data_IF_177144391892
#
_entry.id   IF_177144391892
#
_cell.length_a   1.000
_cell.length_b   1.000
_cell.length_c   1.000
_cell.angle_alpha   90.00
_cell.angle_beta   90.00
_cell.angle_gamma   90.00
#
_symmetry.space_group_name_H-M   'P 1'
#
loop_
_entity.id
_entity.type
_entity.pdbx_description
1 polymer ?
#
# COMPACT_ATOMS: atom_id res chain seq x y z
N UNK A 1 -0.69 -23.07 4.08
CA UNK A 1 -1.14 -23.39 2.91
C UNK A 1 -0.22 -21.92 1.37
N UNK A 2 -0.30 -22.84 0.20
CA UNK A 2 -0.10 -21.61 -0.58
C UNK A 2 -1.32 -20.83 -1.16
N UNK A 3 -1.57 -20.08 -0.89
CA UNK A 3 -2.45 -18.97 -2.26
C UNK A 3 -2.20 -18.41 -3.05
N UNK A 4 -2.35 -18.60 -4.50
CA UNK A 4 -2.64 -18.47 -5.52
C UNK A 4 -2.65 -17.34 -6.01
N UNK A 5 -2.14 -16.12 -6.76
CA UNK A 5 -2.65 -14.74 -6.69
C UNK A 5 -3.44 -14.58 -7.94
N UNK A 6 -4.21 -13.88 -8.46
CA UNK A 6 -5.23 -13.77 -9.44
C UNK A 6 -5.89 -12.23 -9.65
N UNK A 7 -6.56 -12.40 -10.17
CA UNK A 7 -7.69 -11.34 -10.67
C UNK A 7 -8.71 -11.56 -11.47
N UNK A 8 -9.34 -10.66 -11.48
CA UNK A 8 -10.41 -11.69 -12.40
C UNK A 8 -11.01 -9.67 -13.45
N UNK A 9 -11.02 -10.11 -14.90
CA UNK A 9 -11.56 -8.73 -15.37
C UNK A 9 -12.81 -8.58 -15.36
N UNK A 10 -13.58 -7.28 -15.03
CA UNK A 10 -14.93 -6.77 -15.47
C UNK A 10 -16.06 -6.97 -16.77
N UNK A 11 -16.50 -7.79 -17.10
CA UNK A 11 -17.26 -8.17 -18.11
C UNK A 11 -18.62 -7.51 -18.16
N UNK A 12 -18.55 -6.10 -18.47
CA UNK A 12 -20.21 -5.73 -18.22
C UNK A 12 -20.63 -5.54 -16.74
N UNK A 13 -21.65 -6.23 -16.40
CA UNK A 13 -21.95 -6.08 -14.86
C UNK A 13 -21.43 -7.49 -14.45
N UNK A 14 -20.59 -8.36 -14.94
CA UNK A 14 -20.46 -9.34 -14.30
C UNK A 14 -18.54 -9.39 -14.18
N UNK A 15 -17.94 -10.61 -14.10
CA UNK A 15 -17.03 -10.89 -14.09
C UNK A 15 -16.26 -12.05 -14.33
N UNK A 16 -15.06 -12.19 -15.24
CA UNK A 16 -14.39 -13.04 -15.71
C UNK A 16 -14.04 -14.40 -14.65
N UNK A 17 -14.10 -15.75 -14.53
CA UNK A 17 -13.28 -16.75 -13.96
C UNK A 17 -11.77 -15.78 -13.42
N UNK A 18 -11.38 -16.63 -12.34
CA UNK A 18 -9.87 -16.12 -11.90
C UNK A 18 -8.99 -16.53 -12.73
N UNK A 19 -7.90 -15.35 -12.99
CA UNK A 19 -6.95 -15.69 -13.44
C UNK A 19 -5.97 -15.35 -12.94
N UNK A 20 -4.97 -16.49 -13.16
CA UNK A 20 -3.46 -15.89 -12.13
C UNK A 20 -2.98 -14.87 -12.56
N UNK A 21 -1.53 -14.28 -11.69
CA UNK A 21 -1.19 -13.26 -11.74
C UNK A 21 0.81 -13.65 -12.45
N UNK A 22 0.47 -15.24 -12.48
CA UNK A 22 1.54 -15.44 -13.37
C UNK A 22 3.22 -16.15 -12.29
N UNK A 23 3.92 -16.82 -12.89
CA UNK A 23 4.49 -17.53 -12.22
C UNK A 23 5.71 -16.12 -11.64
N UNK A 24 5.70 -15.18 -11.82
CA UNK A 24 6.31 -13.79 -11.45
C UNK A 24 5.59 -13.25 -9.71
N UNK A 25 4.58 -13.85 -9.81
CA UNK A 25 3.71 -13.10 -8.65
C UNK A 25 3.47 -14.53 -7.58
N UNK A 26 2.91 -15.54 -8.15
CA UNK A 26 2.69 -16.53 -7.40
C UNK A 26 4.00 -17.44 -6.94
N UNK A 27 4.45 -17.00 -6.59
CA UNK A 27 5.91 -17.51 -5.33
C UNK A 27 5.35 -18.25 -4.27
N UNK A 28 6.16 -19.10 -3.90
CA UNK A 28 5.81 -19.71 -2.41
C UNK A 28 6.89 -18.90 -1.81
N UNK A 29 7.68 -18.77 -1.65
CA UNK A 29 8.59 -17.82 -0.60
C UNK A 29 8.01 -16.41 -0.53
N UNK A 30 6.79 -16.11 -1.13
CA UNK A 30 6.64 -14.77 -0.59
C UNK A 30 5.08 -14.88 0.15
N UNK A 31 5.40 -13.94 0.95
CA UNK A 31 3.64 -14.17 1.73
C UNK A 31 2.73 -12.58 1.37
N UNK A 32 2.34 -12.53 0.38
CA UNK A 32 1.39 -11.28 -0.02
C UNK A 32 0.03 -11.08 0.68
N UNK A 33 -0.03 -10.43 1.48
CA UNK A 33 -1.19 -10.02 2.26
C UNK A 33 -2.14 -8.73 1.12
N UNK A 34 -1.25 -7.93 0.93
CA UNK A 34 -2.35 -6.96 -0.28
C UNK A 34 -1.47 -6.75 -1.51
N UNK A 35 -1.79 -6.58 -2.49
CA UNK A 35 -1.26 -6.03 -4.17
C UNK A 35 -2.27 -4.86 -3.82
N UNK A 36 -1.31 -3.76 -4.26
CA UNK A 36 -2.70 -2.54 -4.64
C UNK A 36 -1.89 -2.00 -6.55
N UNK A 37 -2.76 -1.43 -7.38
CA UNK A 37 -2.38 -1.65 -8.48
C UNK A 37 -2.57 -0.08 -8.99
N UNK A 38 -1.41 0.21 -10.09
CA UNK A 38 -2.08 1.81 -10.27
C UNK A 38 -2.69 1.80 -12.17
N UNK A 39 -3.16 2.23 -12.92
CA UNK A 39 -3.70 2.70 -14.18
C UNK A 39 -2.70 2.53 -14.85
N UNK A 40 -1.29 3.21 -14.81
CA UNK A 40 -0.31 2.40 -15.36
C UNK A 40 0.64 1.10 -15.60
N UNK A 41 -0.23 0.11 -14.64
CA UNK A 41 0.18 -1.24 -14.43
C UNK A 41 0.90 -1.22 -13.66
N UNK A 42 1.75 -0.08 -12.53
CA UNK A 42 2.67 -0.59 -11.62
C UNK A 42 2.22 -1.22 -10.52
N UNK A 43 2.46 -2.33 -9.73
CA UNK A 43 2.05 -2.99 -8.54
C UNK A 43 2.95 -2.87 -7.45
N UNK A 44 2.63 -2.30 -6.62
CA UNK A 44 2.90 -2.58 -5.43
C UNK A 44 2.56 -3.47 -4.27
N UNK A 45 2.96 -4.50 -3.48
CA UNK A 45 2.73 -5.34 -2.71
C UNK A 45 3.69 -5.55 -1.10
N UNK A 46 3.17 -6.37 -0.19
CA UNK A 46 3.96 -6.80 0.89
C UNK A 46 4.01 -8.53 0.88
N UNK A 47 5.78 -8.33 1.37
CA UNK A 47 6.17 -9.66 1.35
C UNK A 47 6.35 -9.73 2.64
N UNK A 48 5.49 -10.18 3.63
CA UNK A 48 5.65 -10.72 4.87
C UNK A 48 6.92 -12.23 5.39
N UNK A 49 6.80 -12.82 4.01
CA UNK A 49 8.03 -13.68 4.55
C UNK A 49 9.19 -13.28 3.84
N UNK A 50 9.65 -11.81 3.84
CA UNK A 50 10.72 -11.50 3.21
C UNK A 50 10.98 -10.26 4.70
N UNK A 51 10.78 -10.39 5.85
CA UNK A 51 11.05 -9.44 6.30
C UNK A 51 10.12 -8.43 6.86
N UNK A 52 8.87 -8.07 6.25
CA UNK A 52 8.13 -7.43 6.01
C UNK A 52 8.66 -6.50 5.06
N UNK A 53 8.71 -6.63 3.81
CA UNK A 53 9.08 -5.46 3.08
C UNK A 53 7.85 -5.26 1.73
N UNK A 54 7.79 -3.96 1.65
CA UNK A 54 6.79 -4.10 0.08
C UNK A 54 7.97 -3.89 -1.20
N UNK A 55 7.58 -4.60 -2.29
CA UNK A 55 8.01 -4.63 -3.18
C UNK A 55 7.20 -3.58 -4.38
N UNK A 56 7.81 -3.30 -5.21
CA UNK A 56 7.51 -2.83 -6.52
C UNK A 56 7.67 -3.51 -7.81
N UNK A 57 6.35 -3.25 -8.97
CA UNK A 57 7.06 -4.33 -10.04
C UNK A 57 6.25 -3.46 -11.27
N UNK A 58 7.10 -2.61 -12.12
CA UNK A 58 6.82 -1.50 -12.69
C UNK A 58 6.57 -1.92 -14.37
N UNK A 59 5.98 -1.43 -15.42
CA UNK A 59 5.68 -1.45 -16.89
C UNK A 59 6.79 -0.86 -17.66
N UNK A 60 7.63 -1.95 -18.48
CA UNK A 60 8.81 -0.62 -19.20
C UNK A 60 8.61 -1.62 -20.53
N UNK A 61 8.51 -0.50 -21.39
CA UNK A 61 8.21 -0.88 -23.06
C UNK A 61 7.21 -2.23 -22.79
N UNK A 62 5.60 -1.81 -22.22
CA UNK A 62 4.94 -2.67 -22.53
C UNK A 62 5.07 -4.25 -21.64
N UNK A 63 6.32 -4.35 -21.08
CA UNK A 63 6.86 -5.85 -20.00
C UNK A 63 6.57 -5.40 -18.93
N UNK A 64 6.46 -6.70 -18.02
CA UNK A 64 6.56 -6.43 -16.99
C UNK A 64 7.36 -6.54 -16.16
N UNK A 65 7.90 -5.98 -15.53
CA UNK A 65 9.71 -5.92 -14.76
C UNK A 65 9.47 -6.86 -13.75
N UNK A 66 10.45 -7.98 -12.87
CA UNK A 66 10.40 -7.97 -11.86
C UNK A 66 10.20 -7.71 -10.90
N UNK A 67 9.67 -7.89 -9.73
CA UNK A 67 9.61 -7.08 -8.43
C UNK A 67 10.51 -7.35 -7.68
N UNK A 68 10.78 -5.98 -7.14
CA UNK A 68 12.11 -5.67 -6.21
C UNK A 68 11.94 -4.88 -5.31
N UNK A 69 12.47 -5.08 -4.10
CA UNK A 69 12.34 -4.13 -2.74
C UNK A 69 12.06 -2.85 -3.27
N UNK A 70 11.18 -2.12 -2.60
CA UNK A 70 11.33 -0.81 -2.25
C UNK A 70 12.35 -0.23 -1.34
N UNK A 71 13.08 0.94 -1.83
CA UNK A 71 13.67 1.57 -1.02
C UNK A 71 13.72 1.47 0.42
N UNK A 72 14.58 2.13 1.58
CA UNK A 72 14.74 2.42 2.65
C UNK A 72 14.24 3.35 3.26
N UNK A 73 13.36 4.23 2.64
CA UNK A 73 12.03 5.03 2.90
C UNK A 73 11.19 4.36 2.93
N UNK A 74 10.92 3.67 2.31
CA UNK A 74 9.53 2.25 2.73
C UNK A 74 9.95 1.27 3.45
N UNK A 75 11.12 0.63 3.12
CA UNK A 75 11.34 -0.69 4.12
C UNK A 75 12.49 -0.61 5.45
N UNK A 76 11.90 0.16 6.29
CA UNK A 76 12.48 0.67 7.24
C UNK A 76 11.16 0.29 8.53
N UNK A 77 12.05 0.18 9.90
CA UNK A 77 11.28 -0.23 11.32
C UNK A 77 11.19 -1.97 11.41
N UNK A 78 10.13 -2.14 12.19
CA UNK A 78 9.93 -3.54 12.75
C UNK A 78 8.64 -3.97 11.86
N UNK A 79 7.49 -3.48 11.44
CA UNK A 79 6.87 -3.63 10.51
C UNK A 79 6.48 -3.07 9.19
N UNK A 80 6.23 -3.57 7.89
CA UNK A 80 6.06 -2.40 6.72
C UNK A 80 4.66 -3.22 5.64
N UNK A 81 4.13 -2.59 5.60
CA UNK A 81 2.29 -3.50 4.97
C UNK A 81 1.89 -2.81 4.29
N UNK A 82 0.93 -4.00 3.73
CA UNK A 82 -0.38 -3.00 2.99
C UNK A 82 -0.27 -1.78 2.19
N UNK A 83 0.36 -2.31 1.07
CA UNK A 83 0.64 -0.70 0.52
C UNK A 83 -0.53 -0.12 -0.51
N UNK A 84 -0.64 1.07 -0.73
CA UNK A 84 -1.70 1.70 -2.10
C UNK A 84 -1.04 2.49 -2.51
N UNK A 85 -1.19 2.20 -3.92
CA UNK A 85 -0.78 3.40 -5.01
C UNK A 85 -1.92 3.92 -6.02
N UNK A 86 -1.41 5.23 -5.88
CA UNK A 86 -2.46 6.19 -6.42
C UNK A 86 -2.30 5.90 -8.09
N UNK A 87 -4.09 5.79 -8.69
CA UNK A 87 -3.99 5.66 -9.59
C UNK A 87 -3.17 5.98 -10.70
N UNK A 88 -2.84 7.51 -10.47
CA UNK A 88 -1.85 8.36 -11.16
C UNK A 88 -0.75 7.79 -11.25
N UNK A 89 -0.24 7.44 -9.78
CA UNK A 89 1.34 6.84 -9.46
C UNK A 89 1.88 8.00 -8.19
N UNK A 90 0.73 9.03 -8.23
CA UNK A 90 1.22 10.75 -7.71
C UNK A 90 1.89 10.45 -6.37
N UNK A 91 1.33 9.30 -5.40
CA UNK A 91 1.69 8.84 -4.27
C UNK A 91 1.54 7.22 -3.98
N UNK A 92 2.26 7.15 -2.59
CA UNK A 92 1.94 5.64 -1.83
C UNK A 92 1.75 5.80 -0.81
N UNK A 93 0.98 4.97 0.09
CA UNK A 93 0.38 5.11 1.25
C UNK A 93 0.65 3.85 1.49
N UNK A 94 1.34 3.50 2.90
CA UNK A 94 1.76 1.96 3.68
C UNK A 94 1.89 2.09 5.42
N UNK A 95 1.45 0.75 5.78
CA UNK A 95 1.54 1.47 7.18
C UNK A 95 2.82 0.87 7.68
N UNK A 96 3.45 1.31 8.95
CA UNK A 96 4.56 0.93 9.35
C UNK A 96 4.74 1.38 10.72
N UNK A 97 5.53 0.37 11.42
CA UNK A 97 6.00 0.18 12.81
C UNK A 97 7.43 1.37 12.75
N UNK A 98 7.37 2.53 12.74
CA UNK A 98 9.06 3.02 13.20
C UNK A 98 9.11 3.96 14.58
N UNK A 99 10.46 3.79 14.91
CA UNK A 99 10.73 4.61 15.79
C UNK A 99 10.17 6.16 15.97
N UNK A 100 9.75 6.87 16.40
CA UNK A 100 9.10 8.14 16.48
C UNK A 100 7.71 8.35 15.56
N UNK A 101 6.99 7.16 15.60
CA UNK A 101 5.67 7.08 15.06
C UNK A 101 4.60 7.57 16.65
N UNK A 102 3.54 8.17 16.08
CA UNK A 102 2.26 8.27 17.37
C UNK A 102 1.64 7.35 18.08
N UNK A 103 1.93 5.61 17.78
CA UNK A 103 1.11 4.36 18.06
C UNK A 103 2.13 3.15 17.32
N UNK A 104 1.69 1.93 17.29
CA UNK A 104 2.24 0.71 17.39
C UNK A 104 2.40 0.67 16.01
N UNK A 105 1.64 1.12 14.70
CA UNK A 105 1.82 1.39 13.14
C UNK A 105 1.22 2.57 12.80
N UNK A 106 1.47 3.28 12.29
CA UNK A 106 1.19 4.36 11.58
C UNK A 106 1.03 4.20 10.05
N UNK A 107 0.25 5.04 9.80
CA UNK A 107 -0.38 5.20 8.03
C UNK A 107 1.24 6.61 7.77
N UNK A 108 1.76 6.05 6.79
CA UNK A 108 2.69 6.87 6.09
C UNK A 108 2.31 7.32 4.62
N UNK A 109 2.67 8.27 3.67
CA UNK A 109 2.92 8.46 2.58
C UNK A 109 4.46 9.21 1.78
N UNK A 110 4.27 8.83 0.59
CA UNK A 110 5.68 9.33 0.08
C UNK A 110 5.09 9.77 -1.25
N UNK A 111 5.89 10.67 -1.76
CA UNK A 111 5.23 11.49 -3.00
C UNK A 111 5.67 11.32 -4.10
N UNK A 112 5.22 11.07 -5.89
CA UNK A 112 6.38 11.36 -7.03
C UNK A 112 6.54 12.75 -7.14
N UNK A 113 8.19 12.83 -7.39
CA UNK A 113 8.43 13.91 -7.54
C UNK A 113 8.68 14.33 -9.09
N UNK A 114 8.70 15.62 -9.52
CA UNK A 114 8.68 16.21 -11.13
C UNK A 114 9.94 15.43 -11.39
N UNK A 115 10.77 15.26 -11.24
CA UNK A 115 11.62 14.02 -11.94
C UNK A 115 11.56 12.54 -11.90
N UNK A 116 10.57 12.16 -11.52
CA UNK A 116 9.78 10.93 -11.57
C UNK A 116 10.46 10.26 -10.31
N UNK A 117 11.45 10.57 -9.20
CA UNK A 117 11.49 9.90 -8.38
C UNK A 117 10.33 10.17 -7.72
N UNK A 118 10.96 8.72 -6.23
CA UNK A 118 9.81 9.16 -5.10
C UNK A 118 10.58 9.65 -4.20
N UNK A 119 9.86 10.88 -3.36
CA UNK A 119 10.09 11.67 -2.20
C UNK A 119 10.50 10.69 -1.07
N UNK A 120 10.77 11.95 -0.14
CA UNK A 120 10.72 10.93 1.16
C UNK A 120 9.78 10.56 1.96
N UNK A 121 9.65 9.54 3.01
CA UNK A 121 8.37 9.28 3.62
C UNK A 121 7.64 10.23 4.71
N UNK A 122 7.06 10.19 4.67
CA UNK A 122 6.02 12.07 5.45
C UNK A 122 4.87 10.63 6.23
N UNK A 123 5.15 10.64 8.04
CA UNK A 123 3.92 10.65 8.65
C UNK A 123 2.61 10.93 8.58
N UNK A 124 1.50 10.63 8.40
CA UNK A 124 0.45 10.92 8.08
C UNK A 124 -0.10 12.07 9.25
N UNK A 125 0.68 11.87 10.31
CA UNK A 125 0.17 12.72 11.26
C UNK A 125 -1.34 12.51 12.75
N UNK A 126 -1.21 13.08 12.98
CA UNK A 126 -2.45 13.08 14.40
C UNK A 126 -4.11 13.02 13.95
N UNK A 127 -4.26 13.56 12.60
CA UNK A 127 -5.25 14.08 11.85
C UNK A 127 -5.66 12.23 11.65
N UNK A 128 -4.90 11.24 10.95
CA UNK A 128 -5.14 10.29 10.52
C UNK A 128 -4.25 8.77 11.47
N UNK A 129 -3.40 9.22 12.03
CA UNK A 129 -2.97 8.11 12.81
C UNK A 129 -3.12 8.63 14.08
N UNK A 130 -3.08 7.70 15.48
CA UNK A 130 -3.17 7.73 16.83
C UNK A 130 -2.58 6.66 17.62
N UNK A 131 -2.45 6.62 19.11
CA UNK A 131 -2.02 5.56 19.61
C UNK A 131 -1.76 4.57 19.32
N UNK A 132 -2.75 4.36 18.96
CA UNK A 132 -3.28 2.76 18.22
C UNK A 132 -2.44 2.18 17.49
N UNK A 133 -3.18 0.92 16.39
CA UNK A 133 -2.26 0.82 15.33
C UNK A 133 -3.37 1.33 14.16
N UNK A 134 -2.75 2.38 13.16
CA UNK A 134 -3.33 2.26 12.06
C UNK A 134 -2.72 1.63 10.39
N UNK A 135 -3.42 0.92 10.05
CA UNK A 135 -3.04 0.23 8.73
C UNK A 135 -3.81 -0.15 7.86
N UNK A 136 -3.96 -1.02 6.43
CA UNK A 136 -4.72 -1.31 5.29
C UNK A 136 -5.43 0.12 4.83
N UNK A 137 -4.44 1.43 4.41
CA UNK A 137 -4.93 2.51 4.04
C UNK A 137 -5.66 2.17 2.78
N UNK A 138 -6.58 3.10 2.04
CA UNK A 138 -7.32 2.81 0.92
C UNK A 138 -7.85 3.95 0.60
N UNK A 139 -7.50 5.06 -0.42
CA UNK A 139 -8.29 5.93 -1.17
C UNK A 139 -9.70 5.43 -1.87
N UNK A 140 -10.96 6.80 -1.30
CA UNK A 140 -12.10 6.04 -2.53
C UNK A 140 -12.05 6.42 -3.72
N UNK A 141 -12.53 5.93 -5.08
CA UNK A 141 -12.07 5.94 -6.20
C UNK A 141 -12.75 7.28 -6.75
N UNK A 142 -13.16 8.17 -5.69
CA UNK A 142 -14.10 9.38 -6.35
C UNK A 142 -13.06 10.74 -5.69
N UNK A 143 -11.49 9.94 -4.69
CA UNK A 143 -10.80 10.79 -4.50
C UNK A 143 -10.99 11.69 -3.11
N UNK A 144 -12.11 11.42 -2.10
CA UNK A 144 -12.39 12.23 -1.46
C UNK A 144 -12.27 11.65 -0.03
N UNK A 145 -12.43 10.16 0.27
CA UNK A 145 -11.89 9.53 1.51
C UNK A 145 -10.86 8.45 1.43
N UNK A 146 -9.85 8.44 2.39
CA UNK A 146 -8.95 7.57 3.01
C UNK A 146 -10.07 6.79 3.96
N UNK A 147 -9.98 5.33 4.18
CA UNK A 147 -10.36 3.96 4.35
C UNK A 147 -9.13 3.21 5.14
N UNK A 148 -9.22 3.47 6.42
CA UNK A 148 -8.33 2.46 7.00
C UNK A 148 -8.72 1.53 8.33
N UNK A 149 -7.92 0.93 9.10
CA UNK A 149 -8.74 -0.11 9.94
C UNK A 149 -7.54 0.99 10.95
N UNK A 150 -8.44 0.62 12.09
CA UNK A 150 -7.67 1.55 13.60
C UNK A 150 -8.00 0.12 14.44
N UNK A 151 -6.50 -0.10 14.79
CA UNK A 151 -6.63 -1.56 15.74
C UNK A 151 -6.57 -0.92 17.01
N UNK A 152 -6.59 -2.32 18.11
CA UNK A 152 -7.64 -3.57 18.55
C UNK A 152 -7.31 -2.33 19.86
N UNK A 153 -9.27 -1.80 20.15
CA UNK A 153 -9.66 -2.02 21.94
C UNK A 153 -8.89 -3.34 22.54
N UNK A 154 -8.82 -3.32 24.16
CA UNK A 154 -8.71 -4.15 24.56
C UNK A 154 -9.56 -5.15 24.92
N UNK A 155 -10.41 -5.98 24.31
CA UNK A 155 -11.01 -6.79 23.57
C UNK A 155 -9.95 -8.00 22.24
N UNK A 156 -9.50 -6.75 21.83
CA UNK A 156 -8.55 -7.17 20.66
C UNK A 156 -9.90 -6.69 19.05
N UNK A 157 -10.75 -5.72 19.15
CA UNK A 157 -11.78 -5.35 18.21
C UNK A 157 -10.91 -4.11 17.49
N UNK A 158 -11.27 -4.22 15.99
CA UNK A 158 -10.47 -3.77 14.39
C UNK A 158 -11.86 -3.15 13.71
N UNK A 159 -11.40 -1.41 13.72
CA UNK A 159 -12.54 -0.72 13.49
C UNK A 159 -12.21 -0.25 11.87
N UNK A 160 -13.22 0.05 11.01
CA UNK A 160 -12.69 0.85 9.60
C UNK A 160 -13.60 2.72 10.17
N UNK A 161 -12.03 2.94 10.26
CA UNK A 161 -12.04 4.85 10.12
C UNK A 161 -12.13 5.65 8.79
N UNK A 162 -12.37 6.30 8.75
CA UNK A 162 -12.26 7.55 7.59
C UNK A 162 -11.41 8.51 7.49
N UNK A 163 -11.02 9.44 6.32
CA UNK A 163 -10.48 10.97 6.98
C UNK A 163 -10.54 11.62 5.58
N UNK A 164 -11.04 12.35 5.59
CA UNK A 164 -10.75 13.24 4.40
C UNK A 164 -9.50 13.67 3.79
N UNK A 165 -9.61 13.27 2.20
CA UNK A 165 -8.75 12.54 1.68
C UNK A 165 -7.90 14.31 1.20
N UNK A 166 -8.50 15.30 1.67
CA UNK A 166 -7.53 16.72 1.35
C UNK A 166 -5.99 16.84 2.05
N UNK A 167 -6.25 15.72 3.28
CA UNK A 167 -4.99 15.66 3.73
C UNK A 167 -3.72 15.40 3.24
N UNK A 168 -3.88 14.02 1.83
CA UNK A 168 -2.63 13.66 0.69
C UNK A 168 -2.35 15.06 0.71
N UNK A 169 -2.83 16.35 -0.44
CA UNK A 169 -2.71 16.87 -0.75
C UNK A 169 -2.07 18.34 0.37
N UNK A 170 -2.34 18.19 1.69
CA UNK A 170 -2.06 18.94 2.47
C UNK A 170 -0.64 18.92 3.60
N UNK A 171 -0.08 17.66 2.98
CA UNK A 171 0.95 16.91 3.47
C UNK A 171 2.16 16.94 2.59
N UNK A 172 1.44 17.40 1.32
CA UNK A 172 2.17 17.01 0.13
C UNK A 172 3.43 18.21 -0.06
N UNK A 173 4.78 17.69 0.12
CA UNK A 173 5.72 19.01 0.08
C UNK A 173 5.87 20.18 -1.44
N UNK A 174 5.92 21.25 -0.98
CA UNK A 174 5.59 22.15 -2.07
C UNK A 174 6.73 22.74 -2.95
#
# INVERSE_FOLDING_TARGET
MHMAKGYKDRIGDTWSERKSLGPMFDRKDWGIMRLSASAKGTYVFDDYKSNDLIRISVMKNGKRQAPVPMDSEVNTGKWTAHPFIAADESYLIWDSEREGGLGDTDLYIRYRQKDGEWGPAINMGDKVNSDKAEFYASVTPDGKYILFNRGMDEKGNIDIYWADAEIIETLRPK
#
